data_IF_816979339298
#
_entry.id   IF_816979339298
#
_cell.length_a   1.000
_cell.length_b   1.000
_cell.length_c   1.000
_cell.angle_alpha   90.00
_cell.angle_beta   90.00
_cell.angle_gamma   90.00
#
_symmetry.space_group_name_H-M   'P 1'
#
loop_
_entity.id
_entity.type
_entity.pdbx_description
1 polymer ?
#
# COMPACT_ATOMS: atom_id res chain seq x y z
N UNK A 1 -14.70 -2.94 23.36
CA UNK A 1 -15.87 -2.91 22.11
C UNK A 1 -15.20 -2.50 20.69
N UNK A 2 -15.27 -2.93 19.94
CA UNK A 2 -15.16 -2.34 18.36
C UNK A 2 -16.41 -1.78 17.78
N UNK A 3 -16.61 -0.68 17.75
CA UNK A 3 -18.07 -0.26 16.76
C UNK A 3 -17.99 -0.36 15.48
N UNK A 4 -19.26 -0.87 15.13
CA UNK A 4 -19.79 -1.19 13.82
C UNK A 4 -20.49 -0.21 13.29
N UNK A 5 -20.73 0.70 12.52
CA UNK A 5 -21.54 1.39 11.90
C UNK A 5 -22.11 1.36 10.32
N UNK A 6 -23.27 1.30 9.91
CA UNK A 6 -23.55 0.83 8.34
C UNK A 6 -24.66 1.86 8.14
N UNK A 7 -24.21 2.55 6.71
CA UNK A 7 -25.04 3.34 5.81
C UNK A 7 -25.03 3.12 4.20
N UNK A 8 -25.85 4.12 3.96
CA UNK A 8 -25.96 3.77 2.18
C UNK A 8 -25.10 5.00 1.93
N UNK A 9 -24.30 4.74 0.75
CA UNK A 9 -23.68 5.85 0.07
C UNK A 9 -24.51 5.92 -1.50
N UNK A 10 -25.01 6.42 -2.39
CA UNK A 10 -25.11 7.00 -3.32
C UNK A 10 -23.99 6.80 -4.10
N UNK A 11 -24.41 6.36 -5.06
CA UNK A 11 -23.45 6.29 -6.34
C UNK A 11 -24.32 6.13 -8.02
N UNK A 12 -23.61 6.56 -8.68
CA UNK A 12 -24.69 6.92 -10.28
C UNK A 12 -24.68 5.52 -10.78
N UNK A 13 -24.15 4.23 -10.61
CA UNK A 13 -24.43 2.82 -11.32
C UNK A 13 -25.08 1.88 -10.08
N UNK A 14 -25.12 2.61 -9.05
CA UNK A 14 -25.68 2.04 -8.04
C UNK A 14 -25.25 2.26 -6.37
N UNK A 15 -26.03 2.12 -5.36
CA UNK A 15 -25.72 2.54 -4.32
C UNK A 15 -24.75 1.34 -3.38
N UNK A 16 -23.98 1.93 -2.73
CA UNK A 16 -22.57 0.50 -1.92
C UNK A 16 -23.80 0.99 -0.50
N UNK A 17 -23.68 -0.22 -0.38
CA UNK A 17 -23.36 -0.33 1.61
C UNK A 17 -22.18 -0.14 2.09
N UNK A 18 -21.88 0.84 3.22
CA UNK A 18 -20.95 1.49 3.37
C UNK A 18 -20.89 0.87 5.41
N UNK A 19 -19.69 -0.09 5.30
CA UNK A 19 -20.01 -0.67 6.75
C UNK A 19 -18.51 -0.33 7.56
N UNK A 20 -18.03 0.47 8.26
CA UNK A 20 -17.16 0.76 8.79
C UNK A 20 -16.90 0.82 10.02
N UNK A 21 -15.67 -0.05 10.41
CA UNK A 21 -15.53 -0.67 11.41
C UNK A 21 -14.41 0.46 12.60
N UNK A 22 -14.98 0.42 13.67
CA UNK A 22 -13.74 1.66 14.47
C UNK A 22 -12.89 0.52 14.65
N UNK A 23 -11.40 1.02 14.17
CA UNK A 23 -10.46 -0.43 14.33
C UNK A 23 -9.93 -0.70 15.29
N UNK A 24 -9.51 -1.95 15.53
CA UNK A 24 -9.09 -2.68 16.42
C UNK A 24 -7.75 -2.91 16.64
N UNK A 25 -7.02 -2.92 15.33
CA UNK A 25 -5.46 -2.80 15.45
C UNK A 25 -5.04 -2.02 14.69
N UNK A 26 -5.68 -0.79 14.03
CA UNK A 26 -4.91 -0.03 13.12
C UNK A 26 -6.02 1.09 14.04
N UNK A 27 -4.95 1.99 14.28
CA UNK A 27 -5.02 3.69 15.08
C UNK A 27 -6.35 4.52 14.32
N UNK A 28 -6.92 4.17 12.99
CA UNK A 28 -7.85 4.61 12.20
C UNK A 28 -9.21 3.52 11.74
N UNK A 29 -10.17 3.97 11.64
CA UNK A 29 -11.52 3.24 11.20
C UNK A 29 -10.96 2.52 9.67
N UNK A 30 -11.57 1.06 9.87
CA UNK A 30 -11.15 0.45 8.10
C UNK A 30 -12.74 0.30 7.55
N UNK A 31 -13.18 0.53 6.71
CA UNK A 31 -14.27 0.76 6.07
C UNK A 31 -14.16 -0.38 4.74
N UNK A 32 -15.88 -0.72 4.61
CA UNK A 32 -16.10 -1.77 3.57
C UNK A 32 -16.90 -1.06 3.06
N UNK A 33 -17.05 -1.18 1.41
CA UNK A 33 -17.66 -1.14 0.74
C UNK A 33 -18.43 -1.69 -0.11
N UNK A 34 -19.38 -2.28 0.02
CA UNK A 34 -20.38 -3.98 -0.41
C UNK A 34 -21.42 -3.37 -2.15
N UNK A 35 -20.95 -4.22 -2.89
CA UNK A 35 -21.93 -3.92 -4.18
C UNK A 35 -23.03 -4.72 -4.39
N UNK A 36 -24.08 -4.58 -4.55
CA UNK A 36 -24.80 -5.74 -4.62
C UNK A 36 -25.20 -6.46 -3.32
N UNK A 37 -25.12 -8.31 -3.65
CA UNK A 37 -25.61 -8.71 -2.51
C UNK A 37 -24.53 -10.35 -2.56
N UNK A 38 -23.17 -9.86 -2.44
CA UNK A 38 -21.92 -10.60 -2.25
C UNK A 38 -21.97 -11.53 -1.30
N UNK A 39 -22.24 -12.91 -2.10
CA UNK A 39 -21.97 -14.32 -1.32
C UNK A 39 -20.46 -14.67 -0.87
N UNK A 40 -20.70 -15.88 -0.52
CA UNK A 40 -19.43 -16.64 0.35
C UNK A 40 -18.39 -17.03 -1.69
N UNK A 41 -17.21 -16.73 -1.42
CA UNK A 41 -16.15 -16.66 -2.45
C UNK A 41 -16.80 -15.45 -3.58
N UNK A 42 -17.04 -14.47 -3.20
CA UNK A 42 -17.31 -12.86 -3.66
C UNK A 42 -15.89 -12.22 -4.18
N UNK A 43 -15.79 -11.21 -5.40
CA UNK A 43 -14.78 -10.89 -5.43
C UNK A 43 -14.22 -9.93 -4.40
N UNK A 44 -13.21 -9.47 -3.91
CA UNK A 44 -13.14 -8.72 -2.68
C UNK A 44 -11.09 -8.33 -3.21
N UNK A 45 -11.42 -7.13 -2.76
CA UNK A 45 -10.10 -5.64 -2.91
C UNK A 45 -10.35 -5.53 -1.75
N UNK A 46 -8.73 -6.02 -0.87
CA UNK A 46 -8.25 -4.95 0.41
C UNK A 46 -7.36 -3.57 -0.47
N UNK A 47 -7.82 -2.44 -0.45
CA UNK A 47 -6.95 -1.44 -0.71
C UNK A 47 -6.17 -0.89 0.57
N UNK A 48 -4.98 -0.65 0.27
CA UNK A 48 -4.32 0.35 1.60
C UNK A 48 -3.97 1.56 0.90
N UNK A 49 -4.19 2.85 1.93
CA UNK A 49 -4.48 4.10 1.65
C UNK A 49 -3.09 4.66 0.61
N UNK A 50 -3.26 5.37 -0.60
CA UNK A 50 -2.15 6.15 -0.92
C UNK A 50 -2.62 7.59 -1.35
N UNK A 51 -2.82 8.06 -0.56
CA UNK A 51 -2.93 9.84 -1.07
C UNK A 51 -2.30 10.50 -2.32
N UNK A 52 -1.00 10.09 -2.58
CA UNK A 52 -0.65 10.75 -4.18
C UNK A 52 -1.33 10.20 -5.00
N UNK A 53 -1.51 8.91 -5.01
CA UNK A 53 -1.98 8.62 -6.24
C UNK A 53 -3.49 8.36 -6.30
N UNK A 54 -4.00 8.23 -5.44
CA UNK A 54 -5.80 8.25 -5.29
C UNK A 54 -5.76 9.54 -5.33
N UNK A 55 -5.63 10.44 -4.86
CA UNK A 55 -5.69 11.63 -4.76
C UNK A 55 -5.55 12.90 -5.78
N UNK A 56 -4.10 13.19 -5.76
CA UNK A 56 -3.55 13.64 -6.52
C UNK A 56 -2.72 13.10 -8.07
N UNK A 57 -3.42 12.06 -8.01
CA UNK A 57 -2.99 11.03 -9.52
C UNK A 57 -1.03 10.67 -9.94
N UNK A 58 -0.67 10.70 -8.58
CA UNK A 58 1.08 10.18 -9.06
C UNK A 58 1.17 9.35 -9.62
N UNK A 59 1.80 9.65 -10.77
CA UNK A 59 2.16 8.52 -11.85
C UNK A 59 3.61 8.06 -11.71
N UNK A 60 3.82 8.02 -10.21
CA UNK A 60 4.79 6.97 -9.59
C UNK A 60 4.32 5.82 -8.83
N UNK A 61 3.20 5.16 -8.80
CA UNK A 61 2.61 3.93 -8.72
C UNK A 61 1.33 4.00 -9.30
N UNK A 62 0.84 2.61 -9.08
CA UNK A 62 -0.06 2.56 -9.77
C UNK A 62 -1.79 2.11 -8.75
N UNK A 63 -1.63 2.96 -7.11
CA UNK A 63 -2.60 2.87 -6.76
C UNK A 63 -3.75 3.20 -7.31
N UNK A 64 -3.81 3.91 -8.15
CA UNK A 64 -5.29 4.63 -8.51
C UNK A 64 -5.66 3.71 -9.88
N UNK A 65 -5.05 3.29 -10.21
CA UNK A 65 -5.31 2.35 -11.53
C UNK A 65 -5.91 1.05 -10.68
N UNK A 66 -5.15 0.75 -9.74
CA UNK A 66 -5.44 -0.62 -9.44
C UNK A 66 -6.85 -0.02 -8.53
N UNK A 67 -7.18 1.14 -7.71
CA UNK A 67 -8.28 1.15 -6.86
C UNK A 67 -9.09 1.35 -8.35
N UNK A 68 -9.18 2.04 -9.26
CA UNK A 68 -10.28 2.25 -10.56
C UNK A 68 -11.08 0.71 -10.94
N UNK A 69 -9.77 -0.22 -11.36
CA UNK A 69 -10.30 -1.32 -12.05
C UNK A 69 -10.88 -2.41 -11.06
N UNK A 70 -10.30 -2.11 -9.81
CA UNK A 70 -11.66 -2.92 -8.88
C UNK A 70 -12.55 -2.77 -8.52
N UNK A 71 -13.19 -1.30 -8.32
CA UNK A 71 -14.31 -0.94 -8.19
C UNK A 71 -15.28 -1.29 -9.53
N UNK A 72 -14.71 -1.12 -10.66
CA UNK A 72 -15.47 -1.52 -11.86
C UNK A 72 -15.46 -3.18 -11.69
N UNK A 73 -14.53 -4.22 -11.21
CA UNK A 73 -14.64 -5.62 -11.36
C UNK A 73 -15.56 -5.72 -10.41
N UNK A 74 -15.82 -4.70 -9.22
CA UNK A 74 -16.62 -4.92 -7.85
C UNK A 74 -18.02 -4.64 -8.34
N UNK A 75 -18.37 -3.79 -8.90
CA UNK A 75 -19.95 -3.36 -10.39
C UNK A 75 -20.16 -4.17 -10.86
N UNK A 76 -18.91 -4.96 -11.75
CA UNK A 76 -19.73 -6.09 -12.46
C UNK A 76 -20.05 -7.50 -11.75
N UNK A 77 -19.69 -7.69 -10.86
CA UNK A 77 -19.67 -9.12 -10.22
C UNK A 77 -20.62 -9.73 -8.66
N UNK A 78 -20.45 -8.03 -7.80
CA UNK A 78 -20.82 -7.69 -6.84
C UNK A 78 -19.88 -8.55 -6.12
N UNK A 79 -19.84 -7.35 -4.79
CA UNK A 79 -18.02 -7.65 -4.50
C UNK A 79 -17.98 -6.64 -3.23
N UNK A 80 -16.79 -6.97 -3.05
CA UNK A 80 -16.12 -6.08 -1.45
C UNK A 80 -15.06 -5.23 -1.65
N UNK A 81 -15.12 -3.70 -1.48
CA UNK A 81 -13.90 -3.15 -1.22
C UNK A 81 -13.30 -2.52 -0.28
N UNK A 82 -12.51 -3.28 0.53
CA UNK A 82 -12.13 -2.66 1.65
C UNK A 82 -10.90 -1.52 2.11
N UNK A 83 -11.25 -0.51 2.53
CA UNK A 83 -10.27 0.13 2.56
C UNK A 83 -9.52 0.51 4.13
N UNK A 84 -8.55 0.39 3.73
CA UNK A 84 -7.56 0.31 5.57
C UNK A 84 -6.92 1.51 5.07
N UNK A 85 -6.60 2.80 6.23
CA UNK A 85 -5.77 3.96 6.35
C UNK A 85 -4.33 3.23 6.50
N UNK A 86 -3.45 2.63 6.11
CA UNK A 86 -2.42 2.37 6.33
C UNK A 86 -1.36 2.96 5.32
N UNK A 87 -0.98 4.37 4.60
CA UNK A 87 -0.08 4.78 3.75
C UNK A 87 1.19 4.50 3.94
N UNK A 88 2.17 4.49 3.17
CA UNK A 88 3.83 4.44 2.99
C UNK A 88 3.72 2.96 3.79
N UNK A 89 3.04 2.14 3.18
CA UNK A 89 2.76 0.52 3.91
C UNK A 89 2.32 0.86 5.14
N UNK A 90 2.15 1.13 5.46
CA UNK A 90 2.33 1.26 7.36
C UNK A 90 2.80 2.47 7.92
N UNK A 91 4.10 2.76 7.44
CA UNK A 91 4.84 3.65 7.81
C UNK A 91 4.10 4.76 7.98
N UNK A 92 3.26 5.73 7.46
CA UNK A 92 2.38 6.68 7.62
C UNK A 92 2.85 7.55 6.55
N UNK A 93 2.08 8.87 6.37
CA UNK A 93 2.18 9.85 5.30
C UNK A 93 3.82 10.59 5.02
N UNK A 94 4.11 10.72 6.43
CA UNK A 94 5.73 11.62 6.71
C UNK A 94 6.63 11.13 6.27
N UNK A 95 6.85 9.43 6.85
CA UNK A 95 7.73 8.62 5.99
C UNK A 95 7.97 8.20 4.84
N UNK A 96 6.48 8.40 3.89
CA UNK A 96 6.38 8.05 2.60
C UNK A 96 7.13 9.51 1.82
N UNK A 97 6.79 10.68 2.13
CA UNK A 97 7.50 11.98 1.65
C UNK A 97 8.99 11.83 2.10
N UNK A 98 9.65 11.64 2.97
CA UNK A 98 10.99 11.19 3.46
C UNK A 98 11.67 10.65 2.26
N UNK A 99 10.90 9.50 2.36
CA UNK A 99 11.19 8.25 1.33
C UNK A 99 11.21 8.38 -0.21
N UNK A 100 10.56 9.90 -0.77
CA UNK A 100 10.05 10.38 -1.71
C UNK A 100 11.91 11.19 -1.92
N UNK A 101 11.61 11.90 -1.02
CA UNK A 101 13.07 13.51 -1.19
C UNK A 101 14.20 12.09 -1.11
N UNK A 102 14.74 11.29 -0.55
CA UNK A 102 15.80 10.49 -0.43
C UNK A 102 16.21 9.88 -2.13
N UNK A 103 14.52 9.56 -2.43
CA UNK A 103 14.98 9.21 -3.78
C UNK A 103 14.94 10.30 -4.86
N UNK A 104 14.43 11.19 -5.00
CA UNK A 104 14.97 11.88 -5.53
C UNK A 104 16.51 13.08 -5.58
N UNK A 105 16.53 12.75 -4.56
CA UNK A 105 17.97 13.40 -4.23
C UNK A 105 19.28 12.56 -4.58
N UNK A 106 19.38 11.33 -4.18
CA UNK A 106 20.11 10.22 -3.90
C UNK A 106 20.01 9.28 -5.24
N UNK A 107 18.90 9.02 -6.19
CA UNK A 107 18.35 8.35 -7.19
C UNK A 107 18.28 6.80 -6.90
N UNK A 108 18.45 6.81 -5.50
CA UNK A 108 18.08 5.07 -4.83
C UNK A 108 16.47 4.90 -5.24
N UNK A 109 16.40 3.52 -4.97
CA UNK A 109 14.94 3.07 -5.26
C UNK A 109 14.54 3.21 -3.67
N UNK A 110 12.68 3.35 -3.12
CA UNK A 110 12.10 2.67 -2.57
C UNK A 110 12.60 2.41 -1.27
N UNK A 111 12.82 1.06 -1.10
CA UNK A 111 13.16 0.42 -0.47
C UNK A 111 14.69 0.59 0.16
N UNK A 112 15.42 0.98 -0.78
CA UNK A 112 16.80 1.81 -0.42
C UNK A 112 16.14 2.82 0.68
N UNK A 113 15.48 3.84 0.24
CA UNK A 113 15.21 4.54 0.30
C UNK A 113 14.19 4.87 2.26
N UNK A 114 13.69 3.80 2.16
CA UNK A 114 12.92 3.18 3.74
C UNK A 114 13.54 2.57 4.57
N UNK A 115 15.16 1.36 3.86
CA UNK A 115 15.78 0.95 4.92
C UNK A 115 16.80 2.18 5.39
N UNK A 116 17.12 3.52 4.46
CA UNK A 116 17.70 4.31 4.98
C UNK A 116 17.06 5.32 6.44
N UNK A 117 15.55 5.02 6.33
CA UNK A 117 14.94 5.33 7.29
C UNK A 117 14.97 4.77 8.15
N UNK A 118 15.14 3.46 8.36
CA UNK A 118 15.15 2.67 9.76
C UNK A 118 13.85 1.91 9.88
N UNK A 119 13.11 1.79 8.99
CA UNK A 119 12.01 1.24 8.53
C UNK A 119 11.70 -0.10 8.21
N UNK A 120 10.22 -0.63 9.04
CA UNK A 120 10.31 -1.87 8.31
C UNK A 120 9.71 -1.94 6.83
N UNK A 121 10.21 -2.96 6.40
CA UNK A 121 10.34 -2.45 4.69
C UNK A 121 8.24 -2.84 4.75
N UNK A 122 7.39 -3.41 5.38
CA UNK A 122 6.44 -3.55 5.06
C UNK A 122 5.62 -3.72 6.74
N UNK A 123 5.04 -2.87 7.25
CA UNK A 123 4.87 -2.73 8.73
C UNK A 123 2.97 -2.68 8.83
N UNK A 124 1.92 -3.23 7.05
CA UNK A 124 0.66 -3.10 7.07
C UNK A 124 0.01 -4.57 8.41
N UNK A 125 -1.40 -4.53 8.38
CA UNK A 125 -2.41 -5.77 9.02
C UNK A 125 -2.86 -5.53 8.65
N UNK A 126 -3.29 -6.86 8.44
CA UNK A 126 -5.20 -6.83 7.40
C UNK A 126 -5.92 -7.69 8.68
N UNK A 127 -5.35 -7.63 9.79
CA UNK A 127 -6.46 -8.19 10.88
C UNK A 127 -8.05 -7.30 10.97
N UNK A 128 -8.00 -5.83 10.81
CA UNK A 128 -9.30 -4.99 10.41
C UNK A 128 -9.95 -5.46 9.12
N UNK A 129 -9.04 -5.91 7.93
CA UNK A 129 -10.34 -6.51 7.06
C UNK A 129 -10.41 -8.15 7.22
N UNK A 130 -9.85 -8.97 8.01
CA UNK A 130 -10.42 -10.24 8.31
C UNK A 130 -11.55 -9.75 8.99
N UNK A 131 -11.41 -8.98 10.11
CA UNK A 131 -12.91 -8.67 11.25
C UNK A 131 -13.97 -8.50 10.32
N UNK A 132 -13.59 -7.33 9.37
CA UNK A 132 -14.96 -6.73 7.93
C UNK A 132 -15.53 -8.32 7.30
N UNK A 133 -14.76 -8.62 6.68
CA UNK A 133 -15.04 -9.95 6.06
C UNK A 133 -15.57 -10.83 7.04
N UNK A 134 -15.50 -11.05 8.36
CA UNK A 134 -15.70 -11.82 8.67
C UNK A 134 -17.37 -11.15 9.54
N UNK A 135 -17.17 -9.86 9.17
CA UNK A 135 -18.60 -9.02 10.27
C UNK A 135 -19.69 -9.58 8.69
N UNK A 136 -19.19 -9.27 7.59
CA UNK A 136 -20.10 -9.25 6.08
C UNK A 136 -20.49 -11.23 6.17
N UNK A 137 -20.25 -11.74 7.18
CA UNK A 137 -20.59 -13.53 6.97
C UNK A 137 -19.58 -13.97 6.29
N UNK A 138 -18.86 -13.26 5.39
CA UNK A 138 -17.76 -14.17 4.28
C UNK A 138 -16.64 -15.07 4.84
N UNK A 139 -16.44 -16.00 4.59
CA UNK A 139 -15.20 -16.96 4.74
C UNK A 139 -14.62 -17.35 3.70
N UNK A 140 -15.10 -17.38 2.56
CA UNK A 140 -14.41 -17.96 1.61
C UNK A 140 -14.32 -16.49 0.69
N UNK A 141 -13.24 -16.16 -0.15
CA UNK A 141 -13.15 -15.09 -0.79
C UNK A 141 -12.60 -15.26 -2.15
N UNK A 142 -12.54 -14.82 -3.16
CA UNK A 142 -11.74 -14.06 -4.28
C UNK A 142 -11.33 -13.07 -4.21
N UNK A 143 -9.69 -13.15 -4.02
CA UNK A 143 -8.88 -11.83 -3.42
C UNK A 143 -8.11 -11.33 -4.68
N UNK A 144 -8.92 -9.71 -4.89
CA UNK A 144 -7.84 -9.07 -5.85
C UNK A 144 -7.15 -8.27 -5.96
N UNK A 145 -5.94 -9.29 -5.94
CA UNK A 145 -4.26 -8.75 -5.59
C UNK A 145 -2.95 -9.58 -6.41
N UNK A 146 -2.23 -8.91 -6.28
CA UNK A 146 -0.93 -8.94 -6.68
C UNK A 146 0.10 -8.99 -5.92
N UNK A 147 -0.31 -8.72 -4.38
CA UNK A 147 0.74 -8.57 -3.45
C UNK A 147 0.44 -9.79 -2.10
N UNK A 148 1.32 -10.92 -2.45
CA UNK A 148 1.20 -12.37 -1.63
C UNK A 148 1.01 -12.21 -0.33
N UNK A 149 1.81 -10.71 0.18
CA UNK A 149 1.57 -10.87 1.75
C UNK A 149 0.12 -10.49 2.22
N UNK A 150 -1.23 -10.36 1.40
CA UNK A 150 -2.22 -9.89 1.64
C UNK A 150 -2.68 -11.53 2.12
N UNK A 151 -2.35 -12.49 0.43
CA UNK A 151 -2.80 -13.44 0.75
C UNK A 151 -2.59 -14.16 1.95
N UNK A 152 -1.33 -14.34 2.53
CA UNK A 152 -0.44 -14.54 4.00
C UNK A 152 -1.59 -14.21 5.10
N UNK A 153 -1.69 -13.08 4.55
CA UNK A 153 -2.50 -12.25 6.11
C UNK A 153 -3.99 -12.89 6.40
N UNK A 154 -4.31 -12.79 5.38
CA UNK A 154 -5.67 -13.32 5.23
C UNK A 154 -5.89 -15.22 5.48
N UNK A 155 -5.15 -15.58 5.28
CA UNK A 155 -5.14 -16.88 5.42
C UNK A 155 -5.03 -17.20 6.90
N UNK A 156 -3.63 -16.23 7.46
CA UNK A 156 -3.63 -16.86 8.98
C UNK A 156 -5.20 -15.88 9.98
N UNK A 157 -5.61 -14.86 9.16
CA UNK A 157 -6.80 -14.97 9.41
C UNK A 157 -7.71 -15.66 9.64
N UNK A 158 -8.20 -16.80 9.22
CA UNK A 158 -9.06 -18.13 8.55
C UNK A 158 -9.81 -18.34 7.62
N UNK A 159 -9.34 -17.21 6.86
CA UNK A 159 -10.40 -16.65 5.40
C UNK A 159 -9.80 -17.82 4.35
N UNK A 160 -10.65 -18.47 3.52
CA UNK A 160 -10.13 -19.58 2.46
C UNK A 160 -9.95 -18.81 1.11
N UNK A 161 -9.30 -18.54 0.88
CA UNK A 161 -8.35 -17.16 -0.50
C UNK A 161 -8.17 -17.69 -2.09
N UNK A 162 -9.02 -17.31 -2.65
CA UNK A 162 -8.95 -17.95 -3.98
C UNK A 162 -8.05 -16.70 -4.60
N UNK A 163 -6.82 -17.18 -5.39
CA UNK A 163 -6.30 -15.51 -5.74
C UNK A 163 -6.88 -15.56 -7.52
N UNK A 164 -6.88 -13.88 -7.66
CA UNK A 164 -6.91 -13.40 -8.58
C UNK A 164 -6.51 -12.50 -8.84
N UNK A 165 -5.28 -12.46 -9.48
CA UNK A 165 -4.12 -11.64 -10.07
C UNK A 165 -4.79 -10.05 -10.75
N UNK A 166 -4.81 -9.07 -10.57
CA UNK A 166 -4.99 -7.89 -11.26
C UNK A 166 -4.05 -7.50 -12.39
N UNK A 167 -4.76 -7.25 -13.58
CA UNK A 167 -4.51 -6.83 -15.00
C UNK A 167 -3.80 -5.58 -14.64
N UNK A 168 -2.49 -5.44 -14.68
CA UNK A 168 -1.55 -4.11 -14.86
C UNK A 168 -1.56 -3.98 -16.77
N UNK A 169 -1.52 -2.51 -16.65
CA UNK A 169 -1.30 -2.07 -18.21
C UNK A 169 0.37 -1.83 -18.21
N UNK A 170 0.67 -1.45 -19.37
CA UNK A 170 2.18 -1.65 -19.12
C UNK A 170 2.98 -0.48 -18.91
N UNK A 171 3.45 -0.73 -17.78
CA UNK A 171 4.18 0.82 -16.79
C UNK A 171 5.05 1.65 -17.47
N UNK A 172 4.53 2.97 -17.27
CA UNK A 172 5.22 4.18 -17.91
C UNK A 172 6.80 4.11 -17.25
N UNK A 173 7.77 5.40 -17.87
CA UNK A 173 9.14 5.25 -17.54
C UNK A 173 9.08 5.33 -15.77
N UNK A 174 8.43 6.25 -15.37
CA UNK A 174 8.31 6.07 -13.73
C UNK A 174 7.69 5.29 -12.93
N UNK A 175 6.61 4.78 -13.61
CA UNK A 175 6.37 3.69 -12.90
C UNK A 175 7.00 2.46 -12.79
N UNK A 176 7.78 2.10 -13.97
CA UNK A 176 8.32 1.09 -14.15
C UNK A 176 9.65 0.55 -13.15
N UNK A 177 10.39 1.90 -12.72
CA UNK A 177 11.49 1.42 -11.50
C UNK A 177 10.81 1.04 -10.15
N UNK A 178 9.38 1.61 -9.68
CA UNK A 178 8.89 1.22 -9.20
C UNK A 178 8.52 -0.04 -8.67
N UNK A 179 8.06 -1.10 -9.75
CA UNK A 179 6.89 -2.22 -9.81
C UNK A 179 8.76 -2.82 -10.18
N UNK A 180 9.28 -2.16 -10.73
CA UNK A 180 10.92 -3.57 -10.67
C UNK A 180 11.18 -3.81 -9.02
N UNK A 181 11.19 -2.51 -8.82
CA UNK A 181 11.65 -2.49 -7.11
C UNK A 181 10.73 -3.52 -6.08
N UNK A 182 9.36 -2.89 -6.53
CA UNK A 182 8.24 -4.28 -5.77
C UNK A 182 8.77 -5.73 -5.95
N UNK A 183 8.43 -6.14 -6.93
CA UNK A 183 8.97 -7.37 -7.81
C UNK A 183 10.49 -7.91 -7.16
N UNK A 184 11.19 -7.19 -6.62
CA UNK A 184 12.81 -7.63 -6.59
C UNK A 184 12.81 -7.64 -5.60
N UNK A 185 12.09 -6.99 -4.44
CA UNK A 185 12.19 -7.00 -3.03
C UNK A 185 10.90 -7.33 -2.05
N UNK A 186 9.85 -7.87 -2.72
CA UNK A 186 8.45 -8.45 -2.09
C UNK A 186 7.75 -9.49 -2.70
N UNK A 187 8.12 -10.21 -3.58
CA UNK A 187 8.00 -11.27 -4.40
C UNK A 187 6.73 -10.46 -5.03
N UNK A 188 5.77 -9.39 -5.46
CA UNK A 188 4.76 -9.27 -6.45
C UNK A 188 4.88 -10.08 -7.42
N UNK A 189 3.70 -10.52 -7.74
CA UNK A 189 3.30 -11.64 -8.42
C UNK A 189 3.05 -9.95 -9.74
N UNK A 190 3.82 -9.73 -10.02
CA UNK A 190 3.67 -8.67 -11.32
C UNK A 190 4.41 -9.17 -12.65
N UNK A 191 3.18 -9.44 -13.79
CA UNK A 191 4.01 -10.06 -15.01
C UNK A 191 4.38 -8.21 -15.87
N UNK A 192 5.91 -8.24 -15.39
CA UNK A 192 6.02 -7.27 -16.47
C UNK A 192 7.04 -7.81 -17.42
N UNK A 193 6.14 -7.17 -18.57
CA UNK A 193 6.65 -7.77 -19.68
C UNK A 193 7.70 -6.70 -20.04
N UNK A 194 8.70 -6.36 -19.50
CA UNK A 194 10.10 -5.72 -20.05
C UNK A 194 11.11 -6.79 -20.98
N UNK A 195 11.09 -6.62 -22.01
CA UNK A 195 12.07 -7.24 -22.95
C UNK A 195 13.40 -6.03 -22.89
N UNK A 196 13.35 -5.71 -21.98
CA UNK A 196 14.59 -4.87 -21.85
C UNK A 196 15.57 -5.68 -20.73
N UNK A 197 16.45 -5.85 -21.84
CA UNK A 197 18.38 -6.34 -21.41
C UNK A 197 18.94 -5.46 -20.47
N UNK A 198 18.31 -5.34 -19.55
CA UNK A 198 19.43 -4.95 -18.34
C UNK A 198 20.69 -5.41 -18.68
N UNK A 199 21.51 -4.88 -19.01
CA UNK A 199 23.25 -5.23 -18.93
C UNK A 199 23.37 -5.37 -17.33
N UNK A 200 23.36 -6.84 -16.61
CA UNK A 200 24.02 -6.73 -15.34
C UNK A 200 25.30 -5.81 -15.29
N UNK A 201 25.39 -5.15 -14.56
CA UNK A 201 26.58 -4.61 -14.01
C UNK A 201 26.58 -4.97 -12.79
N UNK A 202 27.37 -6.05 -13.01
CA UNK A 202 27.78 -6.47 -11.81
C UNK A 202 29.21 -6.00 -11.07
N UNK A 203 28.88 -4.79 -10.26
CA UNK A 203 30.22 -4.57 -9.11
C UNK A 203 30.17 -5.19 -7.88
N UNK A 204 31.05 -6.19 -8.30
CA UNK A 204 32.30 -6.77 -7.11
C UNK A 204 32.80 -5.75 -6.00
N UNK A 205 32.98 -5.58 -5.02
CA UNK A 205 33.59 -5.05 -4.24
C UNK A 205 32.73 -4.11 -2.94
N UNK A 206 32.84 -5.13 -1.80
CA UNK A 206 32.66 -5.07 -0.33
C UNK A 206 33.36 -3.54 0.35
N UNK A 207 33.75 -2.57 -0.68
CA UNK A 207 33.96 -1.33 0.05
C UNK A 207 33.21 0.15 -0.44
N UNK A 208 32.06 -0.31 -0.98
CA UNK A 208 31.35 0.92 -1.30
C UNK A 208 29.86 1.25 0.03
N UNK A 209 29.88 0.24 0.68
CA UNK A 209 28.58 0.89 2.00
C UNK A 209 29.59 1.59 3.12
N UNK A 210 30.47 1.71 3.22
CA UNK A 210 30.46 3.11 4.54
C UNK A 210 30.91 4.17 4.13
N UNK A 211 31.10 4.57 3.22
CA UNK A 211 30.81 6.08 2.64
C UNK A 211 29.75 6.56 2.44
N UNK A 212 28.78 5.92 1.86
CA UNK A 212 27.36 6.31 0.85
C UNK A 212 26.50 5.99 2.90
N UNK A 213 26.54 5.37 3.69
CA UNK A 213 25.83 5.42 4.78
C UNK A 213 25.67 6.81 5.50
N UNK A 214 27.27 7.20 5.75
CA UNK A 214 27.24 8.97 6.20
C UNK A 214 26.19 10.03 5.62
N UNK A 215 26.36 9.78 4.01
CA UNK A 215 25.68 10.66 3.33
C UNK A 215 24.74 10.64 3.54
N UNK A 216 23.63 9.46 3.50
CA UNK A 216 22.43 8.89 3.28
C UNK A 216 21.88 9.29 5.05
N UNK A 217 22.73 8.85 5.87
CA UNK A 217 22.07 9.35 7.52
C UNK A 217 22.40 11.17 7.61
N UNK A 218 22.97 11.58 7.24
CA UNK A 218 23.23 13.15 6.55
C UNK A 218 21.89 13.94 6.13
N UNK A 219 21.55 12.86 4.82
CA UNK A 219 20.33 13.62 3.98
C UNK A 219 18.77 13.24 5.28
N UNK A 220 18.98 12.20 5.97
CA UNK A 220 17.78 12.11 6.75
C UNK A 220 17.78 12.70 7.98
N UNK A 221 18.80 13.34 8.39
CA UNK A 221 18.99 14.01 9.60
C UNK A 221 18.10 15.62 9.56
N UNK A 222 17.70 15.89 8.38
CA UNK A 222 17.22 17.37 8.52
C UNK A 222 18.22 18.71 8.48
N UNK A 223 17.32 19.62 8.42
CA UNK A 223 18.05 21.04 8.75
C UNK A 223 17.96 21.11 10.15
N UNK A 224 19.39 21.14 11.05
CA UNK A 224 19.27 21.45 12.32
C UNK A 224 18.71 23.02 12.44
N UNK A 225 17.70 22.86 13.32
CA UNK A 225 16.81 24.43 13.76
C UNK A 225 17.99 24.77 14.72
N UNK A 226 18.41 26.02 14.41
CA UNK A 226 19.10 26.81 15.52
C UNK A 226 18.31 27.23 16.91
N UNK A 227 18.93 26.56 17.76
CA UNK A 227 18.32 26.83 19.20
C UNK A 227 18.14 28.46 19.54
N UNK A 228 16.96 28.04 19.82
CA UNK A 228 16.36 29.90 20.46
C UNK A 228 16.86 29.61 21.86
N UNK A 229 17.76 30.64 21.84
CA UNK A 229 18.71 30.98 23.18
C UNK A 229 17.38 31.98 23.97
N UNK A 230 16.93 30.89 24.74
CA UNK A 230 16.78 32.07 26.43
C UNK A 230 17.00 33.03 26.96
N UNK A 231 16.06 33.69 26.81
CA UNK A 231 16.82 35.33 27.68
C UNK A 231 15.92 35.51 28.56
N UNK A 232 16.02 34.97 30.13
CA UNK A 232 15.60 35.39 31.13
C UNK A 232 16.19 37.05 31.50
N UNK A 233 15.70 37.76 31.81
CA UNK A 233 16.12 39.30 32.41
C UNK A 233 14.62 39.91 32.47
N UNK A 234 15.22 39.99 34.12
CA UNK A 234 14.55 40.95 34.97
C UNK A 234 12.38 41.14 34.92
#
# INVERSE_FOLDING_TARGET
MTEVVEHRLQDADGDFRIVVLDGSELPTPACAAVFGDPQDGCLVRIQSRCLYGEIFGSVNCDCRYQLDKSIEAIKQHSGVLIYLDQEGRGAGLLTKARGYRICQDTGVDTFAAYAALECKADSRSYADAVALLKQLGLREITLLTNNPGKLAGLDVGGLKVRHRPLVMPEPGAHTLAYLVAKRDNQEHMLSVAARLRWRVIRFAGSRWFSRRRAALRKAAAGPTQPASAEKAAA
#
